data_IF_241547171518
#
_entry.id   IF_241547171518
#
_cell.length_a   1.000
_cell.length_b   1.000
_cell.length_c   1.000
_cell.angle_alpha   90.00
_cell.angle_beta   90.00
_cell.angle_gamma   90.00
#
_symmetry.space_group_name_H-M   'P 1'
#
loop_
_entity.id
_entity.type
_entity.pdbx_description
1 polymer ?
#
# COMPACT_ATOMS: atom_id res chain seq x y z
N UNK A 1 -1.40 -18.33 -22.42
CA UNK A 1 -0.86 -17.09 -21.56
C UNK A 1 -1.94 -16.76 -20.73
N UNK A 2 -2.82 -16.59 -21.01
CA UNK A 2 -4.51 -15.93 -20.14
C UNK A 2 -4.12 -17.36 -18.19
N UNK A 3 -4.03 -18.28 -18.55
CA UNK A 3 -4.30 -19.30 -17.11
C UNK A 3 -3.21 -18.79 -15.90
N UNK A 4 -1.68 -18.36 -16.93
CA UNK A 4 -0.49 -18.48 -16.00
C UNK A 4 -0.63 -17.20 -15.17
N UNK A 5 -1.25 -15.82 -16.31
CA UNK A 5 -1.33 -14.61 -15.74
C UNK A 5 -2.96 -14.73 -14.80
N UNK A 6 -3.58 -15.24 -14.61
CA UNK A 6 -4.65 -15.74 -13.69
C UNK A 6 -4.31 -15.78 -12.33
N UNK A 7 -3.00 -16.45 -12.67
CA UNK A 7 -3.01 -17.35 -11.27
C UNK A 7 -1.68 -16.55 -10.79
N UNK A 8 -0.96 -15.83 -11.42
CA UNK A 8 -0.09 -14.72 -10.79
C UNK A 8 -0.70 -13.48 -10.23
N UNK A 9 -2.11 -12.90 -10.73
CA UNK A 9 -2.94 -12.01 -10.27
C UNK A 9 -3.73 -12.63 -8.89
N UNK A 10 -3.88 -13.82 -8.77
CA UNK A 10 -4.42 -14.42 -7.90
C UNK A 10 -3.44 -15.01 -6.76
N UNK A 11 -2.54 -14.85 -7.16
CA UNK A 11 -0.96 -14.80 -5.92
C UNK A 11 -0.76 -13.23 -5.24
N UNK A 12 -0.48 -12.64 -6.27
CA UNK A 12 -0.55 -11.12 -6.12
C UNK A 12 -2.07 -10.39 -4.81
N UNK A 13 -3.40 -10.96 -5.12
CA UNK A 13 -4.41 -10.13 -4.64
C UNK A 13 -4.31 -11.02 -3.37
N UNK A 14 -4.00 -12.22 -3.34
CA UNK A 14 -3.79 -12.83 -1.81
C UNK A 14 -2.81 -12.38 -1.01
N UNK A 15 -1.50 -11.66 -1.52
CA UNK A 15 -0.52 -11.35 -0.76
C UNK A 15 -0.67 -9.93 -0.35
N UNK A 16 -1.77 -9.42 -1.28
CA UNK A 16 -2.10 -8.09 -0.99
C UNK A 16 -2.92 -7.86 0.32
N UNK A 17 -4.18 -8.90 0.13
CA UNK A 17 -4.91 -8.61 0.88
C UNK A 17 -4.18 -9.26 2.52
N UNK A 18 -3.61 -10.32 2.71
CA UNK A 18 -2.81 -10.57 3.62
C UNK A 18 -1.82 -9.54 4.08
N UNK A 19 -1.26 -8.65 3.30
CA UNK A 19 -0.86 -7.56 4.01
C UNK A 19 -1.45 -6.62 4.42
N UNK A 20 -2.17 -6.43 3.54
CA UNK A 20 -3.51 -5.19 4.13
C UNK A 20 -4.33 -5.78 5.74
N UNK A 21 -4.45 -7.23 6.08
CA UNK A 21 -4.68 -7.30 7.02
C UNK A 21 -3.90 -7.18 8.21
N UNK A 22 -2.47 -6.73 7.78
CA UNK A 22 -1.70 -6.83 9.30
C UNK A 22 -1.18 -5.61 9.97
N UNK A 23 -1.62 -5.86 11.18
CA UNK A 23 -1.17 -4.81 12.57
C UNK A 23 -0.19 -3.60 12.30
N UNK A 24 0.53 -3.71 11.24
CA UNK A 24 1.96 -2.75 10.84
C UNK A 24 1.68 -2.01 9.59
N UNK A 25 1.37 -0.89 9.87
CA UNK A 25 0.90 0.34 8.89
C UNK A 25 1.53 0.25 7.57
N UNK A 26 3.07 0.14 7.56
CA UNK A 26 4.38 -0.35 6.83
C UNK A 26 3.80 -1.34 6.16
N UNK A 27 3.18 -2.60 6.10
CA UNK A 27 2.72 -3.97 5.82
C UNK A 27 1.68 -3.31 5.31
N UNK A 28 0.88 -2.62 5.61
CA UNK A 28 -0.56 -2.24 4.89
C UNK A 28 -0.10 -1.35 3.68
N UNK A 29 0.62 -0.47 3.71
CA UNK A 29 1.35 0.32 2.74
C UNK A 29 1.49 -0.18 1.61
N UNK A 30 2.50 -1.28 1.97
CA UNK A 30 2.85 -2.45 0.98
C UNK A 30 1.72 -3.29 0.49
N UNK A 31 1.04 -3.77 0.93
CA UNK A 31 -0.23 -4.21 0.79
C UNK A 31 -1.03 -3.09 -0.60
N UNK A 32 -1.47 -2.05 0.25
CA UNK A 32 -1.82 -1.04 -1.09
C UNK A 32 -1.17 -1.02 -2.34
N UNK A 33 -0.02 -1.06 -2.20
CA UNK A 33 0.92 -1.00 -3.18
C UNK A 33 0.86 -1.95 -4.32
N UNK A 34 0.56 -3.73 -3.61
CA UNK A 34 0.79 -4.30 -4.59
C UNK A 34 -0.66 -4.66 -4.84
N UNK A 35 -1.69 -4.44 -4.31
CA UNK A 35 -3.18 -4.76 -5.14
C UNK A 35 -3.17 -3.68 -6.46
N UNK A 36 -2.77 -2.70 -6.22
CA UNK A 36 -2.96 -1.57 -7.36
C UNK A 36 -2.06 -2.36 -8.29
N UNK A 37 -0.97 -2.84 -7.80
CA UNK A 37 -0.28 -3.58 -9.53
C UNK A 37 -1.15 -4.66 -9.86
N UNK A 38 -2.10 -5.65 -8.67
CA UNK A 38 -2.85 -6.44 -9.28
C UNK A 38 -3.97 -5.75 -9.90
N UNK A 39 -5.05 -4.83 -9.65
CA UNK A 39 -5.84 -4.02 -9.99
C UNK A 39 -5.72 -4.30 -11.74
N UNK A 40 -3.82 -3.24 -11.95
CA UNK A 40 -3.76 -3.17 -13.33
C UNK A 40 -3.56 -3.81 -14.37
N UNK A 41 -2.85 -5.30 -13.89
CA UNK A 41 -3.16 -6.67 -14.30
C UNK A 41 -4.45 -7.01 -14.80
N UNK A 42 -5.21 -6.70 -13.62
CA UNK A 42 -6.95 -7.55 -14.07
C UNK A 42 -7.41 -6.44 -15.45
N UNK A 43 -7.26 -5.18 -14.98
CA UNK A 43 -7.71 -4.54 -16.18
C UNK A 43 -6.82 -4.76 -17.50
N UNK A 44 -5.60 -5.05 -17.74
CA UNK A 44 -4.53 -5.51 -18.49
C UNK A 44 -5.41 -7.26 -19.14
N UNK A 45 -5.48 -8.18 -18.42
CA UNK A 45 -6.05 -8.89 -18.49
C UNK A 45 -7.64 -8.53 -19.40
N UNK A 46 -8.76 -7.81 -19.07
CA UNK A 46 -9.48 -7.56 -20.01
C UNK A 46 -9.67 -7.26 -21.08
N UNK A 47 -8.33 -6.59 -21.43
CA UNK A 47 -8.33 -6.00 -22.87
C UNK A 47 -8.19 -6.66 -23.90
N UNK A 48 -7.90 -8.61 -23.72
CA UNK A 48 -7.45 -9.33 -24.54
C UNK A 48 -5.98 -8.91 -24.84
N UNK A 49 -5.17 -10.26 -24.22
CA UNK A 49 -3.88 -10.83 -24.51
C UNK A 49 -3.68 -11.20 -25.57
N UNK A 50 -3.52 -10.56 -27.10
CA UNK A 50 -3.52 -10.35 -28.36
C UNK A 50 -1.66 -10.06 -29.02
N UNK A 51 -1.41 -10.90 -29.32
CA UNK A 51 0.15 -10.10 -29.72
C UNK A 51 0.04 -9.27 -30.92
N UNK A 52 -0.79 -8.35 -31.17
CA UNK A 52 -1.01 -7.18 -32.01
C UNK A 52 -0.04 -6.01 -31.59
N UNK A 53 0.18 -5.31 -33.17
CA UNK A 53 1.18 -4.41 -32.93
C UNK A 53 0.64 -3.09 -31.69
N UNK A 54 1.35 -2.49 -31.44
CA UNK A 54 1.12 -1.41 -30.23
C UNK A 54 0.55 -0.12 -31.32
N UNK A 55 -0.74 0.13 -30.15
CA UNK A 55 -2.00 1.34 -30.69
C UNK A 55 -1.31 2.77 -31.04
N UNK A 56 -0.26 2.65 -32.10
CA UNK A 56 0.36 3.70 -32.15
C UNK A 56 0.23 3.49 -34.41
N UNK A 57 -0.31 5.28 -34.07
CA UNK A 57 -0.75 5.03 -35.79
C UNK A 57 0.59 6.13 -36.30
N UNK A 58 1.45 5.16 -37.36
CA UNK A 58 2.71 5.46 -37.88
C UNK A 58 2.58 7.26 -38.58
N UNK A 59 3.50 7.79 -38.74
CA UNK A 59 3.33 9.34 -39.39
C UNK A 59 3.51 9.34 -40.66
N UNK A 60 1.90 9.84 -41.66
CA UNK A 60 1.77 10.49 -42.66
C UNK A 60 0.40 9.72 -42.58
N UNK A 61 0.05 9.01 -41.82
CA UNK A 61 -1.32 8.03 -41.72
C UNK A 61 -2.25 8.28 -41.03
N UNK A 62 -3.79 7.67 -41.66
CA UNK A 62 -4.67 8.47 -40.78
C UNK A 62 -5.02 7.25 -39.36
N UNK A 63 -4.67 6.24 -40.09
CA UNK A 63 -5.34 4.96 -39.24
C UNK A 63 -4.18 3.89 -39.26
N UNK A 64 -3.98 3.08 -38.04
CA UNK A 64 -3.17 2.26 -37.76
C UNK A 64 -3.04 0.97 -39.19
N UNK A 65 -1.23 0.82 -39.25
CA UNK A 65 -1.04 0.03 -40.10
C UNK A 65 -1.46 -1.53 -39.77
N UNK A 66 -2.82 -2.16 -39.84
CA UNK A 66 -3.10 -3.17 -39.84
C UNK A 66 -4.10 -3.56 -38.06
N UNK A 67 -4.11 -4.45 -37.72
CA UNK A 67 -4.45 -5.14 -36.27
C UNK A 67 -3.58 -4.67 -35.31
N UNK A 68 -4.14 -4.00 -34.76
CA UNK A 68 -3.46 -3.14 -33.30
C UNK A 68 -3.91 -3.64 -32.20
N UNK A 69 -3.17 -3.51 -30.80
CA UNK A 69 -3.72 -3.99 -29.40
C UNK A 69 -4.51 -3.14 -28.68
N UNK A 70 -5.92 -3.40 -27.73
CA UNK A 70 -6.78 -2.58 -27.68
C UNK A 70 -6.06 -1.25 -26.47
N UNK A 71 -6.57 0.12 -27.42
CA UNK A 71 -6.06 0.97 -26.65
C UNK A 71 -6.39 1.61 -25.63
N UNK A 72 -7.70 1.09 -25.09
CA UNK A 72 -8.68 1.27 -24.35
C UNK A 72 -8.31 0.83 -22.56
N UNK A 73 -8.21 -0.41 -22.89
CA UNK A 73 -7.24 -0.87 -21.15
C UNK A 73 -5.96 -0.29 -21.04
N UNK A 74 -5.04 0.33 -21.73
CA UNK A 74 -3.87 0.91 -22.00
C UNK A 74 -4.36 2.45 -21.40
N UNK A 75 -5.10 3.06 -21.90
CA UNK A 75 -5.45 4.36 -21.17
C UNK A 75 -5.98 4.14 -19.95
N UNK A 76 -6.53 3.29 -19.42
CA UNK A 76 -7.52 2.94 -18.18
C UNK A 76 -6.49 2.57 -17.37
N UNK A 77 -5.47 1.92 -18.05
CA UNK A 77 -4.13 1.77 -16.67
C UNK A 77 -3.58 2.71 -16.30
N UNK A 78 -2.81 3.75 -17.37
CA UNK A 78 -1.99 4.72 -17.55
C UNK A 78 -2.95 5.80 -16.36
N UNK A 79 -4.20 5.71 -16.01
CA UNK A 79 -4.63 6.56 -15.10
C UNK A 79 -4.65 6.46 -14.04
N UNK A 80 -5.05 4.84 -13.90
CA UNK A 80 -5.23 3.54 -12.44
C UNK A 80 -3.54 3.98 -11.98
N UNK A 81 -2.34 4.11 -12.57
CA UNK A 81 -1.26 4.36 -12.26
C UNK A 81 -1.25 5.40 -11.63
N UNK A 82 -1.80 6.55 -12.10
CA UNK A 82 -0.91 7.47 -11.28
C UNK A 82 -1.94 7.84 -10.31
N UNK A 83 -3.58 7.47 -10.08
CA UNK A 83 -4.33 8.02 -9.16
C UNK A 83 -3.72 6.47 -7.84
N UNK A 84 -3.37 5.50 -8.31
CA UNK A 84 -2.64 4.94 -6.86
C UNK A 84 -1.30 5.46 -6.51
N UNK A 85 -0.63 5.99 -6.85
CA UNK A 85 0.65 6.25 -7.34
C UNK A 85 0.38 7.52 -5.62
N UNK A 86 -0.86 8.31 -6.57
CA UNK A 86 -0.83 9.77 -5.68
C UNK A 86 -1.47 9.03 -3.85
N UNK A 87 -2.54 8.41 -4.29
CA UNK A 87 -2.73 7.55 -2.79
C UNK A 87 -2.09 7.21 -1.85
N UNK A 88 -1.16 6.35 -2.96
CA UNK A 88 -0.01 5.96 -1.86
C UNK A 88 0.78 6.70 -1.28
N UNK A 89 1.41 7.50 -1.94
CA UNK A 89 2.02 8.82 -1.95
C UNK A 89 1.58 9.65 -0.10
N UNK A 90 0.32 9.95 -0.43
CA UNK A 90 -0.70 10.28 0.37
C UNK A 90 -0.99 9.95 1.66
N UNK A 91 -0.72 8.43 1.52
CA UNK A 91 -0.97 7.71 2.62
C UNK A 91 0.33 7.15 3.43
N UNK A 92 1.77 7.07 2.57
CA UNK A 92 2.86 7.53 3.36
C UNK A 92 3.15 8.34 4.31
N UNK A 93 2.41 9.78 3.68
CA UNK A 93 2.94 10.97 4.41
C UNK A 93 1.73 10.84 6.03
N UNK A 94 0.73 10.65 5.37
CA UNK A 94 -0.08 10.42 6.73
C UNK A 94 0.48 9.30 7.94
N UNK A 95 0.87 8.37 7.33
CA UNK A 95 1.57 7.05 7.67
C UNK A 95 2.50 7.83 8.61
N UNK A 96 3.55 8.28 8.12
CA UNK A 96 4.91 9.12 8.82
C UNK A 96 4.45 10.19 9.69
N UNK A 97 3.54 10.88 9.49
CA UNK A 97 3.17 12.04 10.48
C UNK A 97 2.27 10.95 11.75
N UNK A 98 1.54 10.35 11.29
CA UNK A 98 0.77 9.44 12.77
C UNK A 98 2.07 9.03 13.30
N UNK A 99 3.29 8.37 12.82
CA UNK A 99 4.17 7.66 13.40
C UNK A 99 4.82 8.82 14.06
N UNK A 100 4.86 10.39 13.67
CA UNK A 100 5.69 11.43 14.81
C UNK A 100 5.43 11.42 15.63
N UNK A 101 3.88 11.50 15.50
CA UNK A 101 2.91 12.02 16.81
C UNK A 101 2.70 10.55 17.59
N UNK A 102 2.50 9.79 17.11
CA UNK A 102 2.01 8.64 18.29
C UNK A 102 3.80 7.65 18.56
N UNK A 103 4.28 7.82 17.75
CA UNK A 103 6.01 7.11 17.83
C UNK A 103 5.63 5.35 17.78
N UNK A 104 4.30 4.93 17.40
CA UNK A 104 4.34 3.44 16.90
C UNK A 104 3.39 3.52 15.43
N UNK A 105 4.03 2.50 14.48
CA UNK A 105 3.17 1.95 13.08
C UNK A 105 1.95 0.93 13.87
N UNK A 106 2.32 0.26 15.06
CA UNK A 106 1.34 -0.75 15.60
C UNK A 106 -0.68 -0.13 15.54
N UNK A 107 -1.26 -0.62 14.56
CA UNK A 107 -2.50 0.24 14.71
C UNK A 107 -3.22 -0.45 15.94
N UNK A 108 -2.89 -1.29 16.77
CA UNK A 108 -3.64 -1.78 17.76
C UNK A 108 -3.51 -0.48 19.32
N UNK A 109 -2.06 -0.41 19.14
CA UNK A 109 -1.79 0.40 19.95
C UNK A 109 -2.10 2.47 19.62
N UNK A 110 -2.79 2.51 18.24
CA UNK A 110 -3.10 4.20 18.19
C UNK A 110 -4.28 4.19 18.53
N UNK A 111 -4.36 3.89 20.14
CA UNK A 111 -6.04 4.01 20.65
C UNK A 111 -6.14 5.64 21.76
N UNK A 112 -5.51 7.01 20.76
CA UNK A 112 -5.54 8.15 21.48
C UNK A 112 -7.16 8.28 21.43
N UNK A 113 -7.93 7.97 21.05
CA UNK A 113 -9.36 8.25 20.79
C UNK A 113 -10.06 7.77 21.74
N UNK A 114 -9.65 6.07 22.25
CA UNK A 114 -10.38 5.39 22.90
C UNK A 114 -9.39 4.10 23.74
N UNK A 115 -9.39 4.97 24.66
CA UNK A 115 -8.32 4.23 25.61
C UNK A 115 -9.01 2.84 26.00
N UNK A 116 -8.15 2.32 26.85
CA UNK A 116 -8.28 1.14 27.02
C UNK A 116 -9.14 0.50 28.24
N UNK A 117 -10.03 -0.33 27.88
CA UNK A 117 -11.04 -0.36 29.33
C UNK A 117 -9.87 -1.33 30.75
N UNK A 118 -10.81 -0.79 31.46
CA UNK A 118 -9.95 -1.81 32.62
C UNK A 118 -10.10 -2.98 32.25
N UNK A 119 -10.26 -4.03 31.86
CA UNK A 119 -10.32 -5.55 31.83
C UNK A 119 -9.21 -5.63 30.57
N UNK A 120 -9.21 -4.76 29.83
CA UNK A 120 -8.08 -5.30 28.57
C UNK A 120 -6.85 -5.69 28.97
N UNK A 121 -6.28 -6.63 28.19
CA UNK A 121 -4.88 -6.73 28.66
C UNK A 121 -4.08 -5.51 27.81
N UNK A 122 -2.89 -4.69 28.12
CA UNK A 122 -2.61 -4.25 27.50
C UNK A 122 -1.88 -4.42 25.87
N UNK A 123 -1.50 -3.92 24.70
CA UNK A 123 -1.33 -4.51 23.42
C UNK A 123 0.09 -4.94 23.78
N UNK A 124 0.47 -5.87 22.98
CA UNK A 124 2.09 -6.38 23.17
C UNK A 124 2.86 -5.35 23.09
N UNK A 125 2.74 -4.42 22.20
CA UNK A 125 4.13 -3.22 22.25
C UNK A 125 3.74 -2.43 23.28
N UNK A 126 3.20 -2.57 24.38
CA UNK A 126 2.82 -1.37 25.15
C UNK A 126 4.16 -1.55 26.25
N UNK A 127 4.69 -2.86 26.40
CA UNK A 127 5.28 -2.88 27.66
C UNK A 127 6.76 -2.73 27.20
N UNK A 128 7.33 -2.29 25.66
CA UNK A 128 8.76 -1.81 25.36
C UNK A 128 8.31 -0.07 25.21
N UNK A 129 7.28 0.61 24.96
CA UNK A 129 7.34 2.00 25.23
C UNK A 129 7.13 2.91 26.44
N UNK A 130 6.56 1.72 27.50
CA UNK A 130 6.92 2.08 29.37
C UNK A 130 8.19 2.01 29.74
N UNK A 131 8.95 0.88 28.94
CA UNK A 131 10.57 0.88 29.57
C UNK A 131 10.93 2.37 28.51
N UNK A 132 10.83 2.38 27.60
CA UNK A 132 11.08 3.89 27.05
C UNK A 132 11.22 5.25 27.44
N UNK A 133 9.78 5.29 28.06
CA UNK A 133 8.97 6.23 28.86
C UNK A 133 9.59 6.84 30.13
N UNK A 134 10.22 5.34 30.80
CA UNK A 134 10.32 5.21 32.50
C UNK A 134 12.35 5.16 32.25
N UNK A 135 12.63 5.22 31.09
CA UNK A 135 14.31 5.14 30.81
C UNK A 135 14.31 6.70 30.81
N UNK A 136 13.33 7.35 30.12
CA UNK A 136 13.77 8.98 29.79
C UNK A 136 13.42 10.04 31.02
N UNK A 137 12.33 9.55 31.95
CA UNK A 137 12.31 10.22 33.04
C UNK A 137 13.37 9.96 33.55
N UNK A 138 13.89 8.83 34.10
CA UNK A 138 14.90 8.76 34.94
C UNK A 138 16.48 9.13 34.74
N UNK A 139 16.29 9.76 33.05
CA UNK A 139 17.55 9.96 32.23
C UNK A 139 17.54 11.84 33.18
N UNK A 140 16.27 12.29 32.47
CA UNK A 140 15.81 13.73 32.98
C UNK A 140 16.23 14.18 34.36
N UNK A 141 15.42 12.97 35.57
CA UNK A 141 15.73 13.19 36.95
C UNK A 141 17.38 13.01 37.36
N UNK A 142 18.56 12.67 36.71
CA UNK A 142 19.46 12.28 36.76
C UNK A 142 20.08 13.75 36.62
N UNK A 143 19.99 14.03 35.15
CA UNK A 143 20.07 15.66 35.09
C UNK A 143 20.15 16.70 35.94
N UNK A 144 18.59 16.74 36.42
CA UNK A 144 18.20 18.03 36.95
C UNK A 144 18.60 17.26 38.68
N UNK A 145 19.72 16.60 39.01
CA UNK A 145 20.43 16.34 40.21
C UNK A 145 21.76 16.52 40.52
N UNK A 146 22.49 16.80 39.64
CA UNK A 146 23.66 17.48 39.03
C UNK A 146 23.48 19.15 38.82
#
# INVERSE_FOLDING_TARGET
MEPVLAIAIGILVACAVFLLLARDLVRVLLGIAIFSNAVNLVIFTAGGLTRNAPPLVPDGLKEPAGPVANPLPQALILTAIVIGFSLLAFALVLTYRAYASMGTVDVDAMREAEPPYADQSPPSGAAGQERARGADVRAEQREAAQ
#
